data_IF_035706254651
#
_entry.id   IF_035706254651
#
_cell.length_a   1.000
_cell.length_b   1.000
_cell.length_c   1.000
_cell.angle_alpha   90.00
_cell.angle_beta   90.00
_cell.angle_gamma   90.00
#
_symmetry.space_group_name_H-M   'P 1'
#
loop_
_entity.id
_entity.type
_entity.pdbx_description
1 polymer ?
#
# COMPACT_ATOMS: atom_id res chain seq x y z
N UNK A 1 -17.33 19.48 -8.02
CA UNK A 1 -16.00 18.51 -7.50
C UNK A 1 -16.28 18.21 -6.47
N UNK A 2 -15.96 16.68 -5.94
CA UNK A 2 -16.12 16.52 -4.70
C UNK A 2 -15.68 16.95 -3.64
N UNK A 3 -16.47 17.54 -2.52
CA UNK A 3 -15.67 18.14 -1.18
C UNK A 3 -14.73 16.80 -0.65
N UNK A 4 -13.87 17.65 -0.06
CA UNK A 4 -12.75 16.76 1.19
C UNK A 4 -13.60 16.66 2.00
N UNK A 5 -13.00 15.33 2.68
CA UNK A 5 -13.43 15.31 4.00
C UNK A 5 -13.13 15.97 4.99
N UNK A 6 -13.52 16.52 5.98
CA UNK A 6 -14.07 17.55 7.63
C UNK A 6 -12.52 16.82 7.80
N UNK A 7 -11.59 17.55 8.67
CA UNK A 7 -10.23 16.98 9.61
C UNK A 7 -11.48 17.34 10.82
N UNK A 8 -10.50 16.71 11.35
CA UNK A 8 -11.01 16.85 13.30
C UNK A 8 -11.58 17.91 14.03
N UNK A 9 -10.80 18.80 13.39
CA UNK A 9 -10.75 20.29 14.12
C UNK A 9 -11.66 20.68 13.12
N UNK A 10 -12.10 20.74 11.95
CA UNK A 10 -13.17 21.19 11.28
C UNK A 10 -14.29 20.39 12.01
N UNK A 11 -14.15 19.67 12.38
CA UNK A 11 -15.51 18.95 12.40
C UNK A 11 -16.14 19.24 14.16
N UNK A 12 -14.95 19.45 14.75
CA UNK A 12 -14.99 20.23 16.04
C UNK A 12 -15.50 21.28 15.91
N UNK A 13 -15.06 22.48 15.49
CA UNK A 13 -15.69 23.54 14.83
C UNK A 13 -17.09 23.68 14.94
N UNK A 14 -17.35 22.85 13.23
CA UNK A 14 -19.01 22.50 13.35
C UNK A 14 -19.73 22.08 14.65
N UNK A 15 -19.54 21.25 15.44
CA UNK A 15 -19.83 21.03 16.88
C UNK A 15 -19.55 22.14 17.59
N UNK A 16 -18.75 22.96 17.85
CA UNK A 16 -18.47 24.04 18.72
C UNK A 16 -19.48 25.16 18.43
N UNK A 17 -20.17 25.49 17.21
CA UNK A 17 -20.71 26.27 16.21
C UNK A 17 -21.99 26.04 16.38
N UNK A 18 -22.50 24.55 16.39
CA UNK A 18 -24.11 24.28 16.68
C UNK A 18 -24.32 24.20 18.40
N UNK A 19 -23.05 23.91 19.71
CA UNK A 19 -23.57 24.21 20.63
C UNK A 19 -23.64 25.59 21.51
N UNK A 20 -22.76 26.27 20.57
CA UNK A 20 -23.43 27.93 20.92
C UNK A 20 -25.03 28.10 20.51
N UNK A 21 -25.61 27.36 19.32
CA UNK A 21 -26.68 27.85 18.91
C UNK A 21 -27.80 26.95 19.65
N UNK A 22 -27.50 25.84 20.11
CA UNK A 22 -28.42 25.08 21.19
C UNK A 22 -28.90 25.41 22.53
N UNK A 23 -30.44 25.31 22.60
CA UNK A 23 -31.09 25.89 23.45
C UNK A 23 -31.42 24.62 24.51
N UNK A 24 -31.13 23.88 25.46
CA UNK A 24 -31.27 23.09 26.49
C UNK A 24 -30.78 21.62 25.42
N UNK A 25 -30.07 21.28 24.92
CA UNK A 25 -29.87 20.02 23.71
C UNK A 25 -30.70 20.01 22.73
N UNK A 26 -31.20 21.30 22.74
CA UNK A 26 -32.14 21.27 21.26
C UNK A 26 -31.48 22.39 20.27
N UNK A 27 -31.42 21.97 19.17
CA UNK A 27 -31.30 22.83 18.17
C UNK A 27 -32.73 23.30 17.24
N UNK A 28 -32.91 24.98 16.61
CA UNK A 28 -33.75 25.30 16.47
C UNK A 28 -34.15 25.29 14.62
N UNK A 29 -34.88 25.31 14.01
CA UNK A 29 -35.36 25.09 13.00
C UNK A 29 -34.29 25.94 11.99
N UNK A 30 -33.68 25.27 11.46
CA UNK A 30 -32.72 26.07 9.76
C UNK A 30 -31.59 26.52 9.95
N UNK A 31 -31.34 26.13 11.42
CA UNK A 31 -29.81 26.21 12.44
C UNK A 31 -28.67 24.90 11.51
N UNK A 32 -28.64 24.02 11.25
CA UNK A 32 -28.04 22.96 10.05
C UNK A 32 -28.23 23.92 8.71
N UNK A 33 -29.20 24.19 8.21
CA UNK A 33 -28.82 24.85 6.87
C UNK A 33 -27.59 26.15 7.09
N UNK A 34 -27.77 26.86 7.94
CA UNK A 34 -26.87 28.35 8.62
C UNK A 34 -25.66 27.97 8.94
N UNK A 35 -25.11 26.96 9.44
CA UNK A 35 -24.11 26.07 9.94
C UNK A 35 -23.60 25.45 9.00
N UNK A 36 -24.01 24.69 8.12
CA UNK A 36 -23.75 24.23 6.39
C UNK A 36 -23.46 25.00 5.58
N UNK A 37 -24.16 26.19 5.16
CA UNK A 37 -23.94 27.27 4.39
C UNK A 37 -22.39 28.13 5.18
N UNK A 38 -22.45 28.26 6.01
CA UNK A 38 -20.80 28.92 7.01
C UNK A 38 -19.74 28.25 6.29
N UNK A 39 -19.56 26.94 6.68
CA UNK A 39 -18.58 25.70 6.49
C UNK A 39 -18.50 25.29 5.15
N UNK A 40 -19.47 25.45 4.56
CA UNK A 40 -19.66 24.73 3.20
C UNK A 40 -20.17 23.62 2.96
N UNK A 41 -20.29 22.96 3.94
CA UNK A 41 -21.32 21.51 3.57
C UNK A 41 -22.40 21.60 3.99
N UNK A 42 -23.10 20.23 3.24
CA UNK A 42 -24.41 19.56 2.99
C UNK A 42 -25.42 20.00 4.44
N UNK A 43 -26.49 20.32 4.68
CA UNK A 43 -26.95 20.30 6.37
C UNK A 43 -27.39 18.82 6.68
N UNK A 44 -26.98 18.03 5.61
CA UNK A 44 -27.40 16.52 6.16
C UNK A 44 -26.20 16.23 6.82
N UNK A 45 -25.47 16.60 6.25
CA UNK A 45 -23.58 16.02 7.24
C UNK A 45 -23.29 16.92 8.20
N UNK A 46 -23.95 18.25 8.63
CA UNK A 46 -23.48 18.49 10.09
C UNK A 46 -24.81 18.14 10.76
N UNK A 47 -26.09 17.79 10.47
CA UNK A 47 -27.06 17.21 11.02
C UNK A 47 -26.75 15.69 11.80
N UNK A 48 -25.88 14.99 10.53
CA UNK A 48 -25.32 13.72 10.73
C UNK A 48 -24.33 14.00 11.65
N UNK A 49 -23.57 14.95 11.75
CA UNK A 49 -22.49 15.07 12.77
C UNK A 49 -23.45 15.73 14.22
N UNK A 50 -24.24 16.12 14.29
CA UNK A 50 -25.03 16.30 15.44
C UNK A 50 -25.36 15.52 15.91
N UNK A 51 -25.93 14.89 15.49
CA UNK A 51 -26.87 13.49 16.00
C UNK A 51 -25.94 12.47 16.68
N UNK A 52 -24.77 12.06 15.80
CA UNK A 52 -23.38 11.88 16.78
C UNK A 52 -23.28 11.63 18.03
N UNK A 53 -22.75 13.09 17.81
CA UNK A 53 -22.22 13.69 18.78
C UNK A 53 -23.36 14.19 20.24
N UNK A 54 -24.45 14.08 19.81
CA UNK A 54 -25.41 14.03 20.98
C UNK A 54 -25.78 12.66 21.50
N UNK A 55 -25.59 11.37 20.70
CA UNK A 55 -25.62 10.17 20.78
C UNK A 55 -24.67 9.79 21.95
N UNK A 56 -23.17 10.10 21.42
CA UNK A 56 -21.85 9.98 22.53
C UNK A 56 -21.68 10.87 23.50
N UNK A 57 -22.11 11.73 23.75
CA UNK A 57 -22.69 12.40 25.18
C UNK A 57 -23.48 11.81 25.72
N UNK A 58 -24.68 10.89 24.90
CA UNK A 58 -25.67 10.53 26.05
C UNK A 58 -25.02 9.10 26.42
N UNK A 59 -24.00 8.86 25.79
CA UNK A 59 -23.34 6.92 26.30
C UNK A 59 -21.96 7.86 26.66
N UNK A 60 -21.85 8.76 27.34
CA UNK A 60 -20.93 9.37 28.69
C UNK A 60 -19.21 9.38 27.54
N UNK A 61 -19.52 9.40 26.15
CA UNK A 61 -17.74 9.43 26.07
C UNK A 61 -17.25 10.81 25.83
N UNK A 62 -16.48 10.74 25.83
CA UNK A 62 -15.64 12.31 26.35
C UNK A 62 -14.63 12.69 25.45
N UNK A 63 -14.28 13.69 24.85
CA UNK A 63 -12.76 14.34 24.19
C UNK A 63 -12.95 13.56 22.62
N UNK A 64 -13.59 12.33 22.17
CA UNK A 64 -13.55 12.02 20.37
C UNK A 64 -14.78 12.20 20.03
N UNK A 65 -16.26 12.42 20.63
CA UNK A 65 -17.23 12.43 19.63
C UNK A 65 -17.44 13.08 18.47
N UNK A 66 -16.41 14.11 18.01
CA UNK A 66 -16.39 14.45 17.23
C UNK A 66 -15.67 14.11 16.02
N UNK A 67 -14.61 13.18 16.29
CA UNK A 67 -13.71 12.33 15.38
C UNK A 67 -14.18 12.15 14.46
N UNK A 68 -13.12 11.95 13.36
CA UNK A 68 -13.30 11.47 12.15
C UNK A 68 -13.41 9.67 12.24
N UNK A 69 -14.47 8.70 11.76
CA UNK A 69 -14.71 7.25 11.81
C UNK A 69 -13.58 6.85 10.63
N UNK A 70 -13.40 7.83 9.52
CA UNK A 70 -12.14 6.99 8.34
C UNK A 70 -10.99 6.91 9.00
N UNK A 71 -10.53 5.61 9.20
CA UNK A 71 -9.10 4.94 9.40
C UNK A 71 -8.53 5.91 8.96
N UNK A 72 -7.25 6.70 9.32
CA UNK A 72 -6.42 6.88 8.23
C UNK A 72 -6.11 6.16 6.94
N UNK A 73 -5.52 5.40 6.88
CA UNK A 73 -5.03 3.73 6.07
C UNK A 73 -6.23 3.22 5.70
N UNK A 74 -7.64 4.10 5.56
CA UNK A 74 -8.92 3.10 5.13
C UNK A 74 -8.89 2.56 3.56
N UNK A 75 -8.26 3.00 2.48
CA UNK A 75 -8.08 2.70 1.38
C UNK A 75 -7.63 1.03 1.14
N UNK A 76 -7.85 0.48 -0.12
CA UNK A 76 -7.31 -0.60 -0.98
C UNK A 76 -5.60 -0.57 -0.20
N UNK A 77 -5.74 -1.33 0.92
CA UNK A 77 -4.49 -1.80 1.24
C UNK A 77 -3.47 -2.81 -0.12
N UNK A 78 -2.14 -2.35 0.02
CA UNK A 78 -1.21 -2.74 -0.78
C UNK A 78 -1.40 -4.29 -0.21
N UNK A 79 -0.79 -5.31 -1.43
CA UNK A 79 -0.69 -6.66 -1.18
C UNK A 79 0.55 -6.82 -0.59
N UNK A 80 0.62 -7.99 0.26
CA UNK A 80 1.95 -8.23 1.29
C UNK A 80 2.82 -7.94 0.52
N UNK A 81 4.07 -7.46 0.72
CA UNK A 81 5.60 -7.91 0.78
C UNK A 81 5.79 -9.15 0.57
N UNK A 82 5.32 -9.90 1.93
CA UNK A 82 5.73 -11.25 2.07
C UNK A 82 4.76 -12.74 1.05
N UNK A 83 4.22 -12.23 0.71
CA UNK A 83 3.08 -12.97 -0.18
C UNK A 83 3.82 -12.91 -1.62
N UNK A 84 4.41 -11.15 -2.42
CA UNK A 84 5.10 -11.12 -3.41
C UNK A 84 6.73 -11.82 -3.03
N UNK A 85 6.83 -12.09 -1.94
CA UNK A 85 8.36 -12.44 -2.08
C UNK A 85 8.31 -14.09 -2.41
N UNK A 86 7.42 -14.60 -1.13
CA UNK A 86 6.78 -16.11 -1.61
C UNK A 86 6.87 -16.46 -3.04
N UNK A 87 5.76 -15.81 -3.56
CA UNK A 87 5.38 -16.36 -5.16
C UNK A 87 6.83 -15.96 -5.95
N UNK A 88 7.45 -15.18 -5.10
CA UNK A 88 8.63 -14.79 -6.13
C UNK A 88 9.73 -16.22 -6.23
N UNK A 89 10.22 -16.42 -5.27
CA UNK A 89 10.74 -17.43 -4.21
C UNK A 89 10.52 -18.64 -4.94
N UNK A 90 9.28 -19.17 -5.32
CA UNK A 90 8.68 -20.59 -5.58
C UNK A 90 9.40 -20.69 -7.12
N UNK A 91 9.47 -20.02 -7.92
CA UNK A 91 9.74 -19.92 -9.65
C UNK A 91 11.42 -20.10 -8.95
N UNK A 92 12.05 -20.64 -10.45
CA UNK A 92 13.54 -21.60 -10.75
C UNK A 92 14.45 -19.76 -11.09
N UNK A 93 15.31 -19.49 -10.74
CA UNK A 93 15.93 -18.49 -10.52
C UNK A 93 16.26 -18.22 -11.99
N UNK A 94 16.27 -19.21 -13.41
CA UNK A 94 16.29 -19.08 -14.57
C UNK A 94 14.92 -18.23 -15.23
N UNK A 95 14.10 -18.25 -14.70
CA UNK A 95 12.72 -17.97 -15.06
C UNK A 95 12.48 -16.38 -14.42
N UNK A 96 13.53 -16.03 -13.13
CA UNK A 96 13.22 -15.04 -12.72
C UNK A 96 13.65 -13.47 -13.22
N UNK A 97 14.32 -13.70 -14.34
CA UNK A 97 15.42 -12.60 -15.19
C UNK A 97 14.27 -11.87 -16.17
N UNK A 98 13.55 -12.20 -16.20
CA UNK A 98 12.52 -11.53 -17.38
C UNK A 98 10.88 -11.01 -16.87
N UNK A 99 10.95 -9.98 -16.11
CA UNK A 99 9.80 -9.08 -15.50
C UNK A 99 8.18 -10.13 -16.25
N UNK A 100 8.01 -9.71 -17.53
CA UNK A 100 7.44 -10.01 -18.34
C UNK A 100 6.88 -11.84 -17.98
N UNK A 101 7.82 -12.43 -17.83
CA UNK A 101 7.46 -13.82 -17.91
C UNK A 101 7.62 -13.98 -16.39
N UNK A 102 7.77 -13.77 -15.31
CA UNK A 102 7.01 -13.75 -13.82
C UNK A 102 6.21 -12.93 -13.90
N UNK A 103 6.13 -12.30 -14.49
CA UNK A 103 4.50 -11.60 -14.08
C UNK A 103 3.43 -12.94 -14.94
N UNK A 104 3.62 -13.61 -15.60
CA UNK A 104 2.76 -14.69 -16.30
C UNK A 104 2.62 -15.60 -15.57
N UNK A 105 3.78 -16.44 -14.88
CA UNK A 105 4.13 -17.65 -14.27
C UNK A 105 3.45 -17.22 -12.70
N UNK A 106 3.67 -15.89 -12.33
CA UNK A 106 3.00 -15.76 -11.00
C UNK A 106 1.72 -15.47 -10.33
N UNK A 107 1.30 -14.87 -11.70
CA UNK A 107 -0.20 -14.16 -11.55
C UNK A 107 -0.32 -12.64 -10.93
N UNK A 108 1.05 -12.69 -10.89
CA UNK A 108 1.26 -10.76 -10.17
C UNK A 108 1.14 -10.07 -11.25
N UNK A 109 1.07 -8.84 -11.33
CA UNK A 109 0.83 -7.86 -12.69
C UNK A 109 2.41 -7.36 -12.49
N UNK A 110 2.76 -7.02 -13.93
CA UNK A 110 4.39 -6.15 -13.84
C UNK A 110 4.49 -5.25 -13.19
N UNK A 111 3.40 -4.51 -13.12
CA UNK A 111 3.28 -3.35 -12.28
C UNK A 111 4.35 -3.77 -10.61
N UNK A 112 3.63 -4.60 -10.32
CA UNK A 112 3.81 -4.90 -8.85
C UNK A 112 5.77 -5.54 -8.83
N UNK A 113 6.05 -6.09 -9.84
CA UNK A 113 6.87 -7.10 -9.83
C UNK A 113 8.26 -5.81 -10.04
N UNK A 114 7.90 -4.87 -10.62
CA UNK A 114 8.90 -3.64 -11.07
C UNK A 114 9.21 -2.77 -9.80
N UNK A 115 8.15 -3.13 -8.85
CA UNK A 115 7.82 -2.00 -8.00
C UNK A 115 8.75 -2.84 -6.74
N UNK A 116 8.59 -4.09 -6.44
CA UNK A 116 9.21 -4.88 -5.15
C UNK A 116 10.65 -4.88 -5.75
N UNK A 117 11.09 -4.91 -7.30
CA UNK A 117 12.22 -5.06 -7.65
C UNK A 117 13.18 -2.93 -6.71
N UNK A 118 12.40 -2.31 -7.42
CA UNK A 118 12.43 -0.84 -6.92
C UNK A 118 12.52 -0.41 -5.58
N UNK A 119 12.16 -1.28 -4.62
CA UNK A 119 11.87 -0.96 -3.44
C UNK A 119 13.00 -1.80 -2.73
N UNK A 120 13.50 -2.46 -3.50
CA UNK A 120 14.20 -3.74 -2.95
C UNK A 120 14.18 -5.17 -2.11
N UNK A 121 12.41 -4.92 -2.27
CA UNK A 121 12.17 -6.65 -1.84
C UNK A 121 12.57 -7.70 -2.59
N UNK A 122 13.42 -7.24 -3.83
CA UNK A 122 13.39 -8.29 -4.57
C UNK A 122 15.23 -8.25 -4.94
N UNK A 123 15.80 -8.39 -4.89
CA UNK A 123 17.32 -8.41 -5.57
C UNK A 123 17.56 -8.98 -7.30
N UNK A 124 18.02 -8.42 -7.68
CA UNK A 124 18.54 -8.63 -9.41
C UNK A 124 19.23 -9.76 -9.06
N UNK A 125 19.82 -11.28 -9.31
CA UNK A 125 21.13 -11.81 -9.49
C UNK A 125 21.86 -11.96 -10.82
N UNK A 126 22.51 -12.16 -10.89
CA UNK A 126 23.18 -12.28 -12.18
C UNK A 126 23.74 -13.40 -11.95
N UNK A 127 23.46 -14.47 -12.51
CA UNK A 127 23.61 -16.04 -12.63
C UNK A 127 25.50 -15.68 -13.13
N UNK A 128 26.32 -14.81 -13.78
CA UNK A 128 27.31 -14.69 -14.31
C UNK A 128 27.97 -15.13 -13.13
N UNK A 129 29.15 -16.14 -12.64
CA UNK A 129 29.98 -16.58 -11.95
C UNK A 129 30.91 -16.81 -12.43
N UNK A 130 30.95 -16.89 -13.85
CA UNK A 130 32.47 -16.77 -14.33
C UNK A 130 33.70 -15.59 -14.19
N UNK A 131 34.51 -15.84 -13.89
CA UNK A 131 35.84 -14.37 -14.17
C UNK A 131 36.00 -14.40 -15.40
N UNK A 132 36.65 -13.61 -15.61
CA UNK A 132 37.14 -13.12 -17.16
C UNK A 132 38.07 -14.00 -17.32
N UNK A 133 38.27 -15.17 -18.11
CA UNK A 133 39.47 -16.10 -18.48
C UNK A 133 40.39 -15.21 -19.37
N UNK A 134 41.50 -15.29 -18.86
CA UNK A 134 43.14 -14.72 -19.37
C UNK A 134 43.22 -16.04 -20.47
N UNK A 135 43.76 -16.16 -21.09
CA UNK A 135 44.35 -17.13 -22.05
C UNK A 135 45.12 -18.14 -21.47
N UNK A 136 46.27 -17.98 -20.19
CA UNK A 136 46.64 -19.34 -19.91
C UNK A 136 45.61 -19.75 -18.86
N UNK A 137 44.55 -19.39 -18.10
CA UNK A 137 43.18 -19.99 -17.63
C UNK A 137 42.58 -20.69 -18.60
N UNK A 138 42.54 -20.45 -19.87
CA UNK A 138 42.35 -20.97 -20.71
C UNK A 138 42.58 -22.40 -21.87
N UNK A 139 44.09 -22.33 -21.84
CA UNK A 139 44.72 -23.61 -21.96
C UNK A 139 44.94 -24.13 -20.84
N UNK A 140 45.26 -24.42 -19.46
CA UNK A 140 44.74 -24.92 -18.52
C UNK A 140 43.89 -25.77 -18.23
N UNK A 141 42.53 -24.95 -18.83
CA UNK A 141 41.25 -25.48 -18.93
C UNK A 141 41.18 -26.82 -19.78
N UNK A 142 41.58 -26.68 -21.22
CA UNK A 142 41.70 -27.45 -22.43
C UNK A 142 42.76 -29.08 -22.13
N UNK A 143 43.55 -28.01 -20.83
CA UNK A 143 44.46 -29.04 -21.22
C UNK A 143 44.41 -30.72 -19.96
N UNK A 144 43.33 -29.64 -18.73
CA UNK A 144 42.41 -30.46 -17.86
C UNK A 144 41.50 -31.04 -18.66
N UNK A 145 40.71 -30.58 -19.72
CA UNK A 145 39.86 -31.57 -20.77
C UNK A 145 40.23 -32.23 -21.32
N UNK A 146 41.33 -32.45 -21.79
CA UNK A 146 42.09 -33.58 -22.64
C UNK A 146 42.91 -34.63 -21.58
N UNK A 147 42.61 -34.61 -20.58
CA UNK A 147 43.48 -35.52 -19.29
C UNK A 147 42.16 -36.42 -19.11
N UNK A 148 41.26 -36.42 -19.67
CA UNK A 148 39.88 -37.14 -19.34
C UNK A 148 39.50 -37.56 -20.75
N UNK A 149 40.54 -37.74 -21.95
CA UNK A 149 40.13 -38.43 -22.80
C UNK A 149 41.13 -39.64 -23.16
N UNK A 150 40.78 -40.63 -23.04
CA UNK A 150 41.76 -41.52 -23.08
C UNK A 150 41.09 -42.71 -24.32
N UNK A 151 42.04 -43.65 -25.21
CA UNK A 151 41.34 -44.60 -25.91
C UNK A 151 40.33 -45.34 -25.46
N UNK A 152 39.77 -45.65 -24.66
CA UNK A 152 38.91 -46.10 -23.94
C UNK A 152 37.51 -45.21 -23.62
N UNK A 153 37.50 -43.96 -23.87
CA UNK A 153 36.13 -42.92 -23.56
C UNK A 153 35.96 -42.81 -25.38
N UNK A 154 37.33 -42.69 -26.42
CA UNK A 154 37.24 -42.65 -27.84
C UNK A 154 37.05 -43.60 -28.70
N UNK A 155 35.90 -44.82 -28.29
CA UNK A 155 35.13 -45.62 -28.75
C UNK A 155 33.65 -45.66 -29.33
#
# INVERSE_FOLDING_TARGET
MPKSNLTDNERKAVIDELLKLSYNGKLPRGVYAKVGSNMGRDPTTVSSMWKRYASAVAAGVVGREWTSRIKQNSGRKRKSHDEVRAKLVSFPVEDRAVKRRVAAASGLSRHLIRQAVKEGIVRRQATFITPALTSENKMQRVEHALSFIDDATLR
#
